data_IF_333453459824
#
_entry.id   IF_333453459824
#
_cell.length_a   1.000
_cell.length_b   1.000
_cell.length_c   1.000
_cell.angle_alpha   90.00
_cell.angle_beta   90.00
_cell.angle_gamma   90.00
#
_symmetry.space_group_name_H-M   'P 1'
#
loop_
_entity.id
_entity.type
_entity.pdbx_description
1 polymer ?
#
# COMPACT_ATOMS: atom_id res chain seq x y z
N UNK A 1 61.50 -25.96 -13.58
CA UNK A 1 60.07 -26.04 -14.65
C UNK A 1 59.24 -26.22 -13.25
N UNK A 2 59.31 -25.12 -12.16
CA UNK A 2 58.29 -24.85 -10.94
C UNK A 2 58.41 -23.36 -10.54
N UNK A 3 58.73 -22.17 -11.43
CA UNK A 3 58.73 -20.94 -11.88
C UNK A 3 57.48 -20.49 -12.53
N UNK A 4 57.03 -21.16 -13.68
CA UNK A 4 56.40 -21.33 -14.62
C UNK A 4 54.78 -21.09 -14.02
N UNK A 5 54.72 -22.27 -13.87
CA UNK A 5 53.22 -22.68 -13.12
C UNK A 5 53.01 -21.98 -12.07
N UNK A 6 54.03 -21.65 -10.94
CA UNK A 6 53.14 -20.51 -9.91
C UNK A 6 52.52 -19.03 -9.86
N UNK A 7 53.18 -18.44 -11.41
CA UNK A 7 53.01 -16.72 -12.03
C UNK A 7 51.33 -17.30 -12.24
N UNK A 8 51.19 -18.43 -13.36
CA UNK A 8 49.80 -18.55 -13.92
C UNK A 8 48.80 -18.71 -12.87
N UNK A 9 49.25 -19.22 -11.90
CA UNK A 9 47.97 -19.46 -10.63
C UNK A 9 47.78 -18.34 -10.39
N UNK A 10 49.11 -17.41 -9.87
CA UNK A 10 48.57 -15.74 -9.23
C UNK A 10 47.92 -14.56 -10.38
N UNK A 11 47.83 -15.22 -12.02
CA UNK A 11 47.39 -14.42 -12.91
C UNK A 11 45.58 -14.92 -12.98
N UNK A 12 44.98 -16.04 -12.41
CA UNK A 12 44.17 -16.42 -12.58
C UNK A 12 42.71 -16.04 -11.13
N UNK A 13 43.77 -15.22 -10.57
CA UNK A 13 42.27 -14.52 -9.24
C UNK A 13 42.54 -13.53 -9.19
N UNK A 14 43.03 -12.76 -10.39
CA UNK A 14 42.23 -11.21 -10.15
C UNK A 14 41.53 -10.76 -11.20
N UNK A 15 40.43 -11.67 -11.54
CA UNK A 15 39.84 -11.72 -12.78
C UNK A 15 38.71 -11.71 -12.64
N UNK A 16 38.48 -11.53 -10.94
CA UNK A 16 36.42 -11.73 -10.43
C UNK A 16 36.07 -10.73 -9.72
N UNK A 17 36.86 -9.25 -10.20
CA UNK A 17 36.44 -7.96 -9.44
C UNK A 17 35.95 -6.83 -10.66
N UNK A 18 35.39 -7.65 -11.85
CA UNK A 18 34.14 -6.97 -12.44
C UNK A 18 32.97 -6.51 -11.77
N UNK A 19 32.39 -5.64 -10.42
CA UNK A 19 31.31 -5.63 -9.82
C UNK A 19 31.27 -4.76 -11.05
N UNK A 20 30.32 -5.32 -11.74
CA UNK A 20 28.66 -4.53 -12.48
C UNK A 20 28.33 -3.76 -11.87
N UNK A 21 28.64 -2.20 -12.06
CA UNK A 21 28.02 -1.53 -11.26
C UNK A 21 26.47 -1.18 -11.95
N UNK A 22 25.62 -1.52 -11.22
CA UNK A 22 24.41 -1.17 -11.33
C UNK A 22 24.40 0.25 -11.78
N UNK A 23 24.49 0.48 -13.00
CA UNK A 23 23.91 1.53 -13.26
C UNK A 23 22.56 2.00 -13.40
N UNK A 24 22.33 3.07 -11.96
CA UNK A 24 21.30 3.31 -12.05
C UNK A 24 20.34 3.61 -12.88
N UNK A 25 19.00 2.54 -12.50
CA UNK A 25 18.12 2.65 -13.87
C UNK A 25 17.15 4.05 -13.80
N UNK A 26 18.35 5.08 -13.96
CA UNK A 26 17.37 6.59 -14.14
C UNK A 26 16.63 6.39 -15.32
N UNK A 27 15.25 6.80 -14.93
CA UNK A 27 14.00 6.88 -15.92
C UNK A 27 14.82 7.40 -16.96
N UNK A 28 14.78 7.21 -18.15
CA UNK A 28 15.82 8.02 -19.13
C UNK A 28 14.73 8.64 -19.61
N UNK A 29 14.42 10.01 -19.38
CA UNK A 29 13.40 11.01 -19.82
C UNK A 29 13.64 12.18 -18.44
N UNK A 30 14.38 11.95 -17.22
CA UNK A 30 13.52 12.91 -16.28
C UNK A 30 14.90 13.52 -15.66
N UNK A 31 15.47 14.72 -16.86
CA UNK A 31 16.22 15.65 -16.79
C UNK A 31 14.79 17.08 -16.52
N UNK A 32 15.06 16.88 -15.59
CA UNK A 32 14.38 18.47 -14.87
C UNK A 32 14.59 19.55 -15.91
N UNK A 33 13.13 19.89 -16.72
CA UNK A 33 13.61 21.07 -17.57
C UNK A 33 13.97 22.61 -16.96
N UNK A 34 13.97 23.45 -17.57
CA UNK A 34 14.69 24.80 -16.98
C UNK A 34 13.12 25.42 -16.78
N UNK A 35 12.37 25.66 -15.87
CA UNK A 35 10.62 26.03 -15.27
C UNK A 35 10.72 26.71 -14.95
N UNK A 36 12.13 28.29 -15.46
CA UNK A 36 11.45 29.61 -15.40
C UNK A 36 10.44 29.87 -16.28
N UNK A 37 9.39 29.27 -16.81
CA UNK A 37 8.43 29.59 -17.64
C UNK A 37 7.06 28.82 -16.99
N UNK A 38 7.23 27.41 -16.12
CA UNK A 38 5.50 27.02 -15.75
C UNK A 38 4.43 27.96 -15.37
N UNK A 39 3.51 28.14 -15.91
CA UNK A 39 2.68 28.82 -15.74
C UNK A 39 2.10 28.67 -14.29
N UNK A 40 1.84 29.80 -13.44
CA UNK A 40 1.36 29.45 -11.95
C UNK A 40 -0.12 29.37 -12.02
N UNK A 41 -1.19 28.82 -12.76
CA UNK A 41 -2.20 28.14 -12.84
C UNK A 41 -1.64 26.46 -12.93
N UNK A 42 -0.41 26.14 -13.83
CA UNK A 42 -0.30 24.71 -13.71
C UNK A 42 0.02 24.57 -11.83
N UNK A 43 0.81 24.98 -11.69
CA UNK A 43 1.62 25.06 -10.45
C UNK A 43 0.57 25.04 -9.38
N UNK A 44 -0.65 25.82 -9.05
CA UNK A 44 -1.65 25.79 -8.08
C UNK A 44 -2.26 24.68 -9.07
N UNK A 45 -2.54 23.93 -10.06
CA UNK A 45 -3.22 22.62 -10.57
C UNK A 45 -2.38 21.78 -9.55
N UNK A 46 -1.43 21.69 -10.28
CA UNK A 46 -0.74 21.10 -9.29
C UNK A 46 -0.77 20.12 -7.89
N UNK A 47 -0.52 21.74 -6.95
CA UNK A 47 -0.39 21.72 -5.90
C UNK A 47 -1.84 21.23 -5.15
N UNK A 48 -2.86 21.90 -5.72
CA UNK A 48 -4.86 21.87 -5.34
C UNK A 48 -4.65 19.92 -5.72
N UNK A 49 -4.01 19.13 -6.82
CA UNK A 49 -4.32 17.83 -7.12
C UNK A 49 -3.56 16.88 -6.10
N UNK A 50 -2.11 17.21 -5.59
CA UNK A 50 -1.47 16.49 -4.67
C UNK A 50 -1.95 16.92 -3.13
N UNK A 51 -2.97 17.87 -2.72
CA UNK A 51 -3.59 17.78 -1.45
C UNK A 51 -4.91 17.18 -1.52
N UNK A 52 -5.42 16.87 -2.36
CA UNK A 52 -6.56 16.50 -2.59
C UNK A 52 -6.47 14.87 -2.53
N UNK A 53 -5.79 14.48 -3.07
CA UNK A 53 -5.14 12.66 -3.97
C UNK A 53 -4.70 12.33 -2.36
N UNK A 54 -3.43 12.99 -1.43
CA UNK A 54 -3.21 12.92 -0.36
C UNK A 54 -3.70 13.06 0.94
N UNK A 55 -4.73 13.80 0.90
CA UNK A 55 -5.09 14.53 2.65
C UNK A 55 -6.72 14.81 2.39
N UNK A 56 -6.84 14.34 0.54
CA UNK A 56 -8.74 14.88 1.00
C UNK A 56 -9.20 16.00 0.56
N UNK A 57 -9.06 17.09 0.66
CA UNK A 57 -9.40 18.22 0.71
C UNK A 57 -8.20 18.92 -0.20
N UNK A 58 -9.05 20.18 -0.56
CA UNK A 58 -8.48 21.26 -1.14
C UNK A 58 -7.71 22.30 -0.79
N UNK A 59 -6.30 22.94 -0.93
CA UNK A 59 -5.31 23.37 0.19
C UNK A 59 -6.31 24.71 0.71
N UNK A 60 -5.78 25.46 1.84
CA UNK A 60 -6.57 26.74 1.94
C UNK A 60 -5.82 28.07 1.36
N UNK A 61 -6.09 29.24 1.32
CA UNK A 61 -5.43 30.08 0.64
C UNK A 61 -4.31 30.66 0.88
N UNK A 62 -4.10 30.33 2.14
CA UNK A 62 -2.38 30.62 2.47
C UNK A 62 -1.66 29.59 2.62
N UNK A 63 -2.03 28.26 1.96
CA UNK A 63 -1.45 26.80 2.16
C UNK A 63 -0.96 26.98 0.45
N UNK A 64 -1.83 27.23 -0.43
CA UNK A 64 -1.60 27.52 -1.54
C UNK A 64 -0.43 28.62 -2.17
N UNK A 65 -0.68 29.84 -1.56
CA UNK A 65 0.06 30.83 -1.56
C UNK A 65 1.45 30.30 -1.31
N UNK A 66 1.46 29.71 -0.36
CA UNK A 66 2.96 29.70 0.82
C UNK A 66 3.35 28.57 -0.24
N UNK A 67 2.61 27.39 -0.81
CA UNK A 67 3.56 25.88 -1.48
C UNK A 67 3.86 26.41 -2.70
N UNK A 68 2.94 27.15 -3.82
CA UNK A 68 3.30 27.82 -4.94
C UNK A 68 4.89 28.77 -4.93
N UNK A 69 4.54 29.72 -3.96
CA UNK A 69 6.03 29.85 -3.74
C UNK A 69 7.56 29.42 -3.60
N UNK A 70 7.23 28.39 -2.45
CA UNK A 70 8.16 27.58 -2.11
C UNK A 70 8.56 26.87 -3.34
N UNK A 71 7.60 26.05 -4.14
CA UNK A 71 8.18 25.42 -5.99
C UNK A 71 8.56 26.14 -6.96
N UNK A 72 8.41 28.05 -6.73
CA UNK A 72 8.62 28.65 -7.61
C UNK A 72 9.97 29.19 -6.86
N UNK A 73 10.21 29.18 -5.43
CA UNK A 73 11.71 29.78 -5.19
C UNK A 73 12.31 28.60 -5.42
N UNK A 74 12.15 27.22 -5.75
CA UNK A 74 13.04 25.78 -5.32
C UNK A 74 12.96 25.51 -6.77
N UNK A 75 13.14 26.23 -8.06
CA UNK A 75 12.79 25.65 -9.42
C UNK A 75 11.72 24.88 -9.69
N UNK A 76 10.88 24.30 -8.88
CA UNK A 76 9.84 22.87 -9.01
C UNK A 76 10.87 21.48 -9.44
N UNK A 77 11.63 21.71 -8.94
CA UNK A 77 12.63 20.45 -9.16
C UNK A 77 11.84 19.23 -8.39
N UNK A 78 12.73 18.35 -8.68
CA UNK A 78 11.93 16.55 -8.70
C UNK A 78 12.39 16.63 -6.74
N UNK A 79 13.03 17.37 -6.25
CA UNK A 79 13.13 17.34 -4.94
C UNK A 79 12.80 18.30 -4.35
N UNK A 80 12.36 19.43 -4.99
CA UNK A 80 11.27 20.02 -4.28
C UNK A 80 9.93 19.80 -3.71
N UNK A 81 9.58 19.24 -4.99
CA UNK A 81 8.19 18.32 -5.50
C UNK A 81 8.08 16.88 -4.37
N UNK A 82 9.04 16.48 -4.00
CA UNK A 82 9.15 15.09 -3.12
C UNK A 82 8.86 15.69 -1.92
N UNK A 83 9.53 17.06 -1.70
CA UNK A 83 9.74 17.93 -0.25
C UNK A 83 8.32 18.10 0.19
N UNK A 84 7.77 18.86 -0.76
CA UNK A 84 6.31 19.08 -0.66
C UNK A 84 5.56 18.26 -0.48
N UNK A 85 5.66 16.64 -0.86
CA UNK A 85 4.45 15.73 -1.14
C UNK A 85 4.95 15.22 0.33
N UNK A 86 6.40 14.88 0.82
CA UNK A 86 6.70 14.52 2.42
C UNK A 86 5.99 15.65 3.49
N UNK A 87 6.11 16.90 3.40
CA UNK A 87 5.58 18.05 3.71
C UNK A 87 3.90 17.12 4.32
N UNK A 88 2.79 17.03 3.21
CA UNK A 88 1.69 16.64 3.05
C UNK A 88 1.70 14.94 4.34
N UNK A 89 2.31 14.18 4.11
CA UNK A 89 2.69 12.96 4.62
C UNK A 89 2.95 12.51 5.75
N UNK A 90 3.94 13.59 6.48
CA UNK A 90 4.81 13.72 7.69
C UNK A 90 4.61 14.82 8.69
N UNK A 91 4.39 15.91 8.20
CA UNK A 91 3.93 17.04 8.76
C UNK A 91 3.23 16.93 10.31
N UNK A 92 3.40 17.12 11.24
CA UNK A 92 2.63 17.45 12.63
C UNK A 92 2.50 18.27 13.17
N UNK A 93 2.13 19.35 12.45
CA UNK A 93 1.99 20.95 12.82
C UNK A 93 0.78 20.82 12.87
N UNK A 94 0.38 21.56 13.85
CA UNK A 94 -1.09 21.32 14.43
C UNK A 94 -2.01 22.41 12.64
N UNK A 95 -3.10 21.73 12.55
CA UNK A 95 -4.04 22.20 11.81
C UNK A 95 -5.74 22.26 12.09
N UNK A 96 -5.75 23.36 12.20
CA UNK A 96 -7.57 23.24 12.41
C UNK A 96 -8.34 22.73 11.32
N UNK A 97 -8.85 21.22 11.84
CA UNK A 97 -9.62 20.71 10.79
C UNK A 97 -9.19 19.41 10.99
N UNK A 98 -7.56 19.51 10.67
CA UNK A 98 -7.13 18.24 9.86
C UNK A 98 -6.37 17.33 11.23
N UNK A 99 -5.91 18.48 12.78
CA UNK A 99 -5.31 18.19 13.41
C UNK A 99 -4.11 18.27 13.43
N UNK A 100 -3.56 17.63 12.08
CA UNK A 100 -2.36 17.91 11.29
C UNK A 100 -1.79 17.21 10.07
N UNK A 101 -1.42 17.44 9.21
CA UNK A 101 -1.23 16.81 7.40
C UNK A 101 -1.28 15.17 7.74
N UNK A 102 -0.14 14.93 8.79
CA UNK A 102 -0.20 13.74 8.41
C UNK A 102 -0.98 12.64 8.93
N UNK A 103 -1.87 13.15 10.28
CA UNK A 103 -2.76 12.94 10.71
C UNK A 103 -4.14 12.49 9.42
N UNK A 104 -4.35 13.60 8.51
CA UNK A 104 -5.07 13.73 7.70
C UNK A 104 -4.68 13.27 6.27
N UNK A 105 -3.69 12.78 6.00
CA UNK A 105 -2.70 11.42 4.90
C UNK A 105 -3.15 10.22 5.65
N UNK A 106 -2.53 10.00 6.97
CA UNK A 106 -3.01 8.44 7.40
C UNK A 106 -4.49 8.37 7.08
N UNK A 107 -5.54 9.19 8.07
CA UNK A 107 -6.99 9.03 7.86
C UNK A 107 -7.47 8.94 6.81
N UNK A 108 -6.64 9.66 5.16
CA UNK A 108 -7.35 9.50 3.63
C UNK A 108 -6.66 8.05 3.84
N UNK A 109 -5.65 7.61 3.56
CA UNK A 109 -5.07 6.21 3.32
C UNK A 109 -6.36 5.08 3.74
N UNK A 110 -6.86 4.85 5.13
CA UNK A 110 -7.76 4.61 5.66
C UNK A 110 -8.73 4.15 4.98
N UNK A 111 -9.50 5.66 4.96
CA UNK A 111 -10.75 5.73 3.84
C UNK A 111 -10.53 5.00 2.55
N UNK A 112 -9.80 5.53 1.94
CA UNK A 112 -9.63 5.17 0.58
C UNK A 112 -9.13 3.49 0.35
N UNK A 113 -8.57 3.01 1.65
CA UNK A 113 -8.47 1.28 1.75
C UNK A 113 -10.10 0.72 1.82
N UNK A 114 -10.55 1.43 3.07
CA UNK A 114 -11.86 0.70 3.22
C UNK A 114 -13.22 1.15 2.07
N UNK A 115 -13.03 2.33 1.33
CA UNK A 115 -13.55 2.55 0.21
C UNK A 115 -13.53 0.99 -0.78
N UNK A 116 -12.10 0.83 -1.09
CA UNK A 116 -11.54 -0.16 -2.07
C UNK A 116 -12.25 -1.33 -1.43
N UNK A 117 -12.31 -2.12 -0.09
CA UNK A 117 -12.28 -3.53 0.36
C UNK A 117 -13.66 -3.54 0.68
N UNK A 118 -13.97 -2.75 1.55
CA UNK A 118 -15.17 -2.55 2.30
C UNK A 118 -15.98 -1.77 1.82
N UNK A 119 -16.25 -1.22 0.59
CA UNK A 119 -17.30 -0.29 -0.03
C UNK A 119 -17.42 0.90 0.95
N UNK A 120 -16.60 1.24 1.59
CA UNK A 120 -16.78 2.29 2.28
C UNK A 120 -17.59 2.31 3.45
N UNK A 121 -17.80 1.18 4.32
CA UNK A 121 -18.38 1.17 5.23
C UNK A 121 -17.73 2.51 6.52
N UNK A 122 -18.79 2.30 7.00
CA UNK A 122 -18.60 3.77 8.01
C UNK A 122 -18.17 2.57 9.40
N UNK A 123 -17.04 3.66 9.72
CA UNK A 123 -16.88 3.13 11.41
C UNK A 123 -17.25 2.65 12.37
N UNK A 124 -18.72 3.55 12.23
CA UNK A 124 -19.96 3.26 13.16
C UNK A 124 -20.72 1.85 12.76
N UNK A 125 -21.14 1.52 11.58
CA UNK A 125 -21.24 -0.05 11.36
C UNK A 125 -20.13 -0.48 11.96
N UNK A 126 -19.03 -0.62 11.43
CA UNK A 126 -18.07 -1.58 11.83
C UNK A 126 -17.61 -1.86 13.53
N UNK A 127 -17.76 -0.94 14.17
CA UNK A 127 -18.14 -0.56 15.46
C UNK A 127 -19.65 -1.63 16.26
N UNK A 128 -20.87 -1.11 15.52
CA UNK A 128 -21.65 -1.87 15.60
C UNK A 128 -21.83 -3.59 15.48
N UNK A 129 -21.55 -3.87 14.52
CA UNK A 129 -21.03 -5.32 14.13
C UNK A 129 -19.95 -6.10 15.46
N UNK A 130 -18.96 -5.45 15.92
CA UNK A 130 -18.23 -5.24 16.95
C UNK A 130 -18.42 -5.44 18.29
N UNK A 131 -20.19 -4.75 18.67
CA UNK A 131 -20.23 -4.45 19.85
C UNK A 131 -21.24 -5.58 19.48
N UNK A 132 -21.80 -6.42 18.78
CA UNK A 132 -23.02 -7.68 18.67
C UNK A 132 -21.93 -8.37 19.01
N UNK A 133 -20.98 -8.56 18.36
CA UNK A 133 -20.21 -9.70 18.68
C UNK A 133 -19.52 -10.00 20.15
N UNK A 134 -19.56 -8.54 20.89
CA UNK A 134 -19.26 -8.51 22.57
C UNK A 134 -20.56 -9.40 23.11
N UNK A 135 -21.29 -8.67 22.58
CA UNK A 135 -22.80 -9.23 23.57
C UNK A 135 -22.63 -10.86 23.43
N UNK A 136 -22.74 -11.04 22.28
CA UNK A 136 -23.06 -12.75 21.88
C UNK A 136 -21.62 -13.43 22.80
N UNK A 137 -20.64 -12.81 22.97
CA UNK A 137 -19.23 -13.58 23.58
C UNK A 137 -19.81 -13.66 25.41
N UNK A 138 -20.50 -12.66 25.85
CA UNK A 138 -21.00 -12.64 26.96
C UNK A 138 -22.41 -13.16 27.29
N UNK A 139 -23.25 -13.55 26.53
CA UNK A 139 -24.47 -14.02 26.62
C UNK A 139 -23.86 -15.79 26.68
N UNK A 140 -22.83 -16.29 25.57
CA UNK A 140 -22.44 -17.61 25.48
C UNK A 140 -21.50 -17.45 26.62
N UNK A 141 -20.45 -17.08 27.49
CA UNK A 141 -19.94 -17.21 28.19
C UNK A 141 -20.81 -17.62 29.68
N UNK A 142 -22.13 -16.77 29.73
CA UNK A 142 -22.93 -16.93 30.75
C UNK A 142 -24.37 -18.08 31.06
N UNK A 143 -23.75 -18.41 29.57
CA UNK A 143 -24.61 -20.30 29.15
C UNK A 143 -23.47 -21.15 29.01
N UNK A 144 -22.59 -20.50 29.50
CA UNK A 144 -21.31 -22.13 29.74
C UNK A 144 -20.80 -22.31 28.33
N UNK A 145 -21.78 -22.04 27.25
CA UNK A 145 -20.63 -22.47 25.57
C UNK A 145 -19.54 -21.60 25.73
N UNK A 146 -18.53 -22.21 25.87
CA UNK A 146 -16.74 -21.30 25.84
C UNK A 146 -16.68 -21.28 24.78
N UNK A 147 -17.63 -22.52 23.66
CA UNK A 147 -16.89 -22.49 22.03
C UNK A 147 -17.44 -21.72 21.38
N UNK A 148 -18.30 -21.21 21.88
CA UNK A 148 -19.13 -20.17 21.04
C UNK A 148 -19.05 -18.53 20.93
N UNK A 149 -19.06 -18.68 23.27
CA UNK A 149 -18.09 -17.35 23.12
C UNK A 149 -16.38 -16.96 22.36
N UNK A 150 -16.11 -17.85 22.89
CA UNK A 150 -14.31 -17.98 22.21
C UNK A 150 -14.28 -17.62 20.58
N UNK A 151 -15.42 -17.64 19.58
CA UNK A 151 -16.03 -17.48 18.09
C UNK A 151 -16.36 -16.40 18.02
N UNK A 152 -17.05 -15.93 18.82
CA UNK A 152 -17.61 -14.58 19.31
C UNK A 152 -16.30 -13.54 19.31
N UNK A 153 -15.21 -13.79 20.58
CA UNK A 153 -14.25 -12.69 21.33
C UNK A 153 -13.31 -12.44 20.08
N UNK A 154 -12.95 -13.77 18.90
CA UNK A 154 -12.31 -13.55 17.97
C UNK A 154 -12.68 -12.54 16.83
N UNK A 155 -14.14 -13.36 16.73
CA UNK A 155 -14.47 -11.98 15.71
C UNK A 155 -14.49 -10.75 16.14
N UNK A 156 -14.96 -10.32 17.35
CA UNK A 156 -14.48 -8.56 17.60
C UNK A 156 -13.40 -8.15 18.08
N UNK A 157 -12.05 -9.18 18.21
CA UNK A 157 -10.57 -8.59 17.83
C UNK A 157 -10.24 -8.37 16.68
N UNK A 158 -10.97 -9.21 15.64
CA UNK A 158 -10.42 -9.02 14.19
C UNK A 158 -11.49 -7.76 13.57
N UNK A 159 -12.58 -7.25 14.17
CA UNK A 159 -13.37 -6.34 13.44
C UNK A 159 -12.47 -4.85 14.13
N UNK A 160 -12.22 -5.02 15.61
CA UNK A 160 -11.41 -3.97 16.25
C UNK A 160 -9.98 -3.54 15.49
N UNK A 161 -9.36 -5.11 15.05
CA UNK A 161 -7.98 -4.60 14.45
C UNK A 161 -8.33 -3.99 12.97
N UNK A 162 -9.47 -4.37 12.28
CA UNK A 162 -9.85 -3.03 11.47
C UNK A 162 -9.99 -1.67 12.06
N UNK A 163 -10.78 -1.33 13.10
CA UNK A 163 -10.74 0.03 13.48
C UNK A 163 -9.39 0.64 13.91
N UNK A 164 -8.53 -0.24 14.41
CA UNK A 164 -7.03 0.10 15.01
C UNK A 164 -6.31 0.25 14.08
N UNK A 165 -6.23 -0.25 13.13
CA UNK A 165 -5.53 -0.44 11.82
C UNK A 165 -5.11 1.00 11.42
N UNK A 166 -5.60 2.09 11.22
CA UNK A 166 -5.68 3.45 11.18
C UNK A 166 -4.58 4.38 12.04
N UNK A 167 -4.70 4.02 13.51
CA UNK A 167 -3.87 4.72 14.20
C UNK A 167 -2.15 3.83 14.02
N UNK A 168 -2.80 2.15 14.01
CA UNK A 168 -1.52 1.91 14.05
C UNK A 168 -0.33 1.71 12.92
N UNK A 169 -1.28 2.10 11.46
CA UNK A 169 -0.68 2.58 10.96
C UNK A 169 -0.14 4.20 10.49
N UNK A 170 -0.79 4.55 11.09
CA UNK A 170 0.27 5.91 11.42
C UNK A 170 1.17 6.23 12.50
N UNK A 171 1.31 5.41 12.98
CA UNK A 171 2.08 5.27 14.42
C UNK A 171 3.23 4.26 13.76
N UNK A 172 3.26 3.71 12.80
CA UNK A 172 4.22 3.00 12.14
C UNK A 172 4.39 1.03 12.79
N UNK A 173 3.12 0.71 13.32
CA UNK A 173 3.12 0.01 13.76
C UNK A 173 2.69 -1.55 13.21
N UNK A 174 1.81 -1.18 11.73
CA UNK A 174 1.67 -1.66 11.09
C UNK A 174 1.91 -1.30 9.33
N UNK A 175 2.52 -2.20 8.42
CA UNK A 175 2.52 -1.85 6.71
C UNK A 175 1.18 -1.69 6.42
N UNK A 176 2.00 -0.72 4.81
CA UNK A 176 0.83 -1.44 4.15
C UNK A 176 -0.21 -2.40 3.70
N UNK A 177 0.73 -3.86 3.98
CA UNK A 177 -0.04 -5.32 3.74
C UNK A 177 -0.85 -5.64 4.86
N UNK A 178 -0.49 -5.27 6.41
CA UNK A 178 -1.19 -5.93 7.39
C UNK A 178 -2.62 -4.71 7.13
N UNK A 179 -2.57 -3.79 7.20
CA UNK A 179 -4.01 -2.71 6.72
C UNK A 179 -4.32 -3.51 5.38
N UNK A 180 -4.01 -4.05 4.36
CA UNK A 180 -4.95 -4.52 3.50
C UNK A 180 -5.36 -6.46 3.77
N UNK A 181 -4.76 -6.85 4.78
CA UNK A 181 -4.77 -8.35 5.49
C UNK A 181 -6.69 -7.79 6.25
N UNK A 182 -5.94 -6.88 6.98
CA UNK A 182 -7.04 -6.01 7.96
C UNK A 182 -8.50 -6.08 7.01
N UNK A 183 -8.46 -5.45 6.22
CA UNK A 183 -9.51 -5.01 5.33
C UNK A 183 -9.91 -6.55 4.60
N UNK A 184 -9.37 -7.17 4.15
CA UNK A 184 -10.04 -8.75 4.16
C UNK A 184 -10.26 -9.90 4.64
N UNK A 185 -9.91 -9.47 5.91
CA UNK A 185 -9.95 -10.48 7.16
C UNK A 185 -10.69 -9.99 7.78
N UNK A 186 -12.14 -10.30 7.56
CA UNK A 186 -13.25 -9.49 8.73
C UNK A 186 -14.66 -9.82 8.32
N UNK A 187 -15.40 -9.95 8.95
CA UNK A 187 -17.15 -10.44 8.68
C UNK A 187 -17.11 -9.15 8.01
N UNK A 188 -17.10 -7.93 7.99
CA UNK A 188 -18.18 -7.51 7.08
C UNK A 188 -17.24 -7.56 5.35
N UNK A 189 -16.41 -8.04 4.89
CA UNK A 189 -15.49 -8.30 4.04
C UNK A 189 -16.46 -9.46 3.47
N UNK A 190 -16.50 -10.37 4.51
CA UNK A 190 -17.19 -11.67 4.31
C UNK A 190 -19.01 -11.54 3.91
N UNK A 191 -19.31 -10.69 4.31
CA UNK A 191 -20.65 -10.53 4.26
C UNK A 191 -21.06 -9.69 3.10
N UNK A 192 -20.21 -8.95 2.30
CA UNK A 192 -20.02 -8.24 0.88
C UNK A 192 -19.68 -9.19 -0.34
N UNK A 193 -18.94 -10.21 0.04
CA UNK A 193 -18.53 -11.87 -1.15
C UNK A 193 -19.66 -12.47 -0.59
N UNK A 194 -20.43 -12.70 0.16
CA UNK A 194 -21.23 -13.32 0.87
C UNK A 194 -20.58 -15.19 0.83
N UNK A 195 -19.69 -15.75 0.37
CA UNK A 195 -19.40 -17.28 0.61
C UNK A 195 -18.06 -17.09 -0.04
N UNK A 196 -17.25 -18.34 -0.02
CA UNK A 196 -15.71 -18.42 -0.18
C UNK A 196 -15.58 -18.34 -1.52
N UNK A 197 -16.48 -18.73 -2.92
CA UNK A 197 -15.94 -18.59 -4.20
C UNK A 197 -16.08 -17.59 -4.48
N UNK A 198 -16.95 -16.35 -3.88
CA UNK A 198 -16.80 -15.21 -4.27
C UNK A 198 -15.23 -14.32 -3.47
N UNK A 199 -15.24 -14.51 -2.00
CA UNK A 199 -14.22 -14.27 -1.48
C UNK A 199 -13.21 -14.61 -1.95
N UNK A 200 -12.99 -16.06 -2.63
CA UNK A 200 -11.09 -16.08 -3.75
C UNK A 200 -11.33 -14.97 -4.46
N UNK A 201 -12.34 -15.06 -5.14
CA UNK A 201 -11.81 -14.25 -6.61
C UNK A 201 -12.01 -12.47 -6.28
N UNK A 202 -13.02 -12.10 -5.51
CA UNK A 202 -12.65 -10.80 -4.80
C UNK A 202 -11.43 -10.77 -4.19
N UNK A 203 -10.75 -11.71 -3.12
CA UNK A 203 -9.21 -11.67 -3.00
C UNK A 203 -8.34 -11.04 -4.07
N UNK A 204 -8.28 -12.06 -4.70
CA UNK A 204 -7.29 -11.90 -6.30
C UNK A 204 -7.76 -10.79 -7.06
N UNK A 205 -8.57 -10.16 -7.26
CA UNK A 205 -9.04 -9.15 -8.26
C UNK A 205 -8.60 -7.64 -7.32
N UNK A 206 -9.02 -7.98 -5.99
CA UNK A 206 -9.19 -6.75 -5.62
C UNK A 206 -7.44 -6.83 -4.96
N UNK A 207 -6.63 -7.29 -4.85
CA UNK A 207 -5.20 -7.13 -4.64
C UNK A 207 -4.05 -7.54 -5.84
N UNK A 208 -4.47 -8.44 -6.28
CA UNK A 208 -3.29 -8.68 -7.65
C UNK A 208 -4.12 -8.14 -9.08
N UNK A 209 -4.81 -7.46 -8.86
CA UNK A 209 -5.44 -7.41 -10.35
C UNK A 209 -6.28 -8.77 -11.56
N UNK A 210 -5.94 -9.38 -11.00
CA UNK A 210 -6.04 -10.28 -11.80
C UNK A 210 -7.12 -11.79 -10.96
N UNK A 211 -7.81 -12.44 -11.56
CA UNK A 211 -8.25 -14.24 -11.33
C UNK A 211 -7.52 -15.16 -10.61
N UNK A 212 -7.84 -15.61 -9.83
CA UNK A 212 -6.91 -16.37 -9.55
C UNK A 212 -6.86 -17.69 -10.77
N UNK A 213 -6.14 -18.53 -10.75
CA UNK A 213 -5.89 -19.71 -11.65
C UNK A 213 -6.59 -20.73 -10.78
N UNK A 214 -6.92 -22.23 -12.20
CA UNK A 214 -7.84 -22.95 -11.51
C UNK A 214 -7.27 -23.67 -10.18
N UNK A 215 -5.96 -23.91 -10.60
CA UNK A 215 -5.15 -24.35 -9.08
C UNK A 215 -4.88 -23.75 -8.08
N UNK A 216 -4.67 -22.42 -8.04
CA UNK A 216 -4.56 -21.35 -6.75
C UNK A 216 -6.38 -20.74 -6.47
N UNK A 217 -7.25 -21.42 -6.89
CA UNK A 217 -8.58 -21.31 -6.64
C UNK A 217 -9.03 -22.58 -5.74
N UNK A 218 -8.91 -23.68 -6.39
CA UNK A 218 -9.05 -25.05 -6.05
C UNK A 218 -8.34 -25.11 -4.58
N UNK A 219 -6.69 -24.50 -4.55
CA UNK A 219 -5.89 -25.17 -3.27
C UNK A 219 -6.65 -23.97 -2.23
N UNK A 220 -6.72 -23.14 -2.26
CA UNK A 220 -7.64 -21.60 -1.66
C UNK A 220 -8.39 -22.49 -0.77
N UNK A 221 -10.06 -22.41 -1.84
CA UNK A 221 -11.07 -23.33 -1.31
C UNK A 221 -11.27 -24.65 -0.59
N UNK A 222 -9.68 -25.12 -0.70
CA UNK A 222 -9.55 -26.65 0.51
C UNK A 222 -9.26 -25.84 1.73
N UNK A 223 -8.08 -25.04 1.75
CA UNK A 223 -7.59 -24.09 2.96
C UNK A 223 -8.11 -23.59 3.66
N UNK A 224 -9.50 -23.02 2.96
CA UNK A 224 -10.68 -22.12 4.11
C UNK A 224 -11.86 -22.87 4.32
N UNK A 225 -12.52 -23.96 3.64
CA UNK A 225 -13.37 -24.89 3.44
C UNK A 225 -12.99 -26.11 4.37
N UNK A 226 -11.96 -27.05 4.24
CA UNK A 226 -11.63 -28.03 4.39
C UNK A 226 -10.44 -28.07 6.04
N UNK A 227 -10.12 -27.08 6.31
CA UNK A 227 -9.30 -26.41 7.24
C UNK A 227 -7.69 -27.43 6.59
N UNK A 228 -7.64 -27.44 5.55
CA UNK A 228 -5.92 -28.70 5.17
C UNK A 228 -4.76 -27.95 4.85
N UNK A 229 -3.80 -28.19 4.69
CA UNK A 229 -2.53 -28.04 4.57
C UNK A 229 -2.83 -27.90 3.14
N UNK A 230 -2.44 -26.63 2.62
CA UNK A 230 -2.47 -26.23 1.14
C UNK A 230 -1.17 -25.37 0.38
N UNK A 231 -0.46 -25.38 -0.45
CA UNK A 231 0.48 -24.64 -1.29
C UNK A 231 -0.07 -23.63 -2.46
N UNK A 232 -0.44 -22.19 -1.74
CA UNK A 232 -0.44 -21.10 -2.96
C UNK A 232 0.58 -20.22 -2.63
N UNK A 233 0.64 -19.86 -3.46
CA UNK A 233 1.76 -18.31 -3.92
C UNK A 233 2.76 -18.98 -3.33
N UNK A 234 3.28 -20.51 -3.48
CA UNK A 234 4.80 -20.68 -2.99
C UNK A 234 4.98 -21.27 -1.82
N UNK A 235 3.87 -20.87 -1.04
CA UNK A 235 3.55 -20.90 0.96
C UNK A 235 2.56 -21.60 1.74
N UNK A 236 2.77 -22.50 2.52
CA UNK A 236 2.03 -23.55 2.76
C UNK A 236 1.09 -22.79 4.10
N UNK A 237 -0.26 -23.04 3.54
CA UNK A 237 -1.16 -22.59 4.78
C UNK A 237 -2.31 -23.79 5.05
N UNK A 238 -3.34 -23.12 6.05
CA UNK A 238 -4.51 -24.01 6.49
C UNK A 238 -5.51 -23.68 6.60
N UNK A 239 -6.04 -22.34 6.40
CA UNK A 239 -7.04 -21.75 7.27
C UNK A 239 -6.92 -19.99 6.30
N UNK A 240 -8.58 -19.23 6.58
CA UNK A 240 -8.67 -18.77 5.96
C UNK A 240 -7.40 -17.27 6.31
N UNK A 241 -6.97 -17.25 7.83
CA UNK A 241 -6.02 -16.23 8.10
C UNK A 241 -4.77 -16.37 7.67
N UNK A 242 -4.49 -18.07 7.18
CA UNK A 242 -2.89 -17.92 7.04
C UNK A 242 -3.17 -17.45 5.20
N UNK A 243 -3.92 -17.99 4.57
CA UNK A 243 -4.49 -17.54 3.05
C UNK A 243 -4.51 -15.87 3.06
N UNK A 244 -5.38 -15.05 4.41
CA UNK A 244 -4.98 -13.45 3.92
C UNK A 244 -3.56 -12.93 4.19
N UNK A 245 -2.85 -13.39 4.96
CA UNK A 245 -0.82 -13.96 5.07
C UNK A 245 -0.21 -13.70 4.02
N UNK A 246 -0.67 -15.15 3.51
CA UNK A 246 -0.19 -15.48 2.28
C UNK A 246 -0.38 -14.31 0.69
N UNK A 247 -1.62 -14.09 0.37
CA UNK A 247 -1.35 -13.30 -0.33
C UNK A 247 -1.23 -11.70 -0.12
N UNK A 248 -1.38 -11.15 1.03
CA UNK A 248 -0.58 -9.94 1.29
C UNK A 248 0.50 -9.33 1.72
N UNK A 249 1.37 -10.47 1.73
CA UNK A 249 2.66 -11.20 1.86
C UNK A 249 3.40 -11.07 0.52
N UNK A 250 2.63 -11.94 -0.27
CA UNK A 250 3.39 -12.39 -1.76
C UNK A 250 3.83 -10.99 -2.57
N UNK A 251 4.60 -11.19 -3.23
CA UNK A 251 5.71 -10.46 -4.49
C UNK A 251 4.28 -9.68 -5.24
N UNK A 252 3.47 -10.54 -5.52
CA UNK A 252 2.17 -10.49 -6.70
C UNK A 252 1.54 -8.87 -5.76
N UNK A 253 1.59 -8.96 -4.97
CA UNK A 253 0.59 -8.11 -4.06
C UNK A 253 1.08 -6.81 -3.73
N UNK A 254 2.79 -6.75 -3.59
CA UNK A 254 3.15 -5.35 -3.38
C UNK A 254 3.01 -4.72 -5.38
N UNK A 255 3.06 -5.77 -6.07
CA UNK A 255 3.20 -5.19 -7.74
C UNK A 255 1.56 -4.91 -7.81
N UNK A 256 0.53 -5.65 -7.31
CA UNK A 256 -1.08 -5.24 -6.86
C UNK A 256 -1.16 -3.57 -6.47
N UNK A 257 -0.31 -3.19 -5.67
CA UNK A 257 -0.28 -2.10 -4.99
C UNK A 257 0.36 -0.94 -6.03
N UNK A 258 1.77 -1.09 -6.49
CA UNK A 258 1.78 -0.41 -8.08
C UNK A 258 0.42 -0.15 -8.76
N UNK A 259 0.13 -1.04 -9.34
CA UNK A 259 -0.82 -0.91 -9.83
C UNK A 259 -2.19 0.20 -9.86
N UNK A 260 -2.56 -0.23 -8.42
CA UNK A 260 -3.20 0.42 -7.97
C UNK A 260 -3.33 1.47 -7.43
N UNK A 261 -2.23 2.04 -7.29
CA UNK A 261 -1.37 3.55 -7.28
C UNK A 261 -1.16 4.33 -8.48
N UNK A 262 -1.07 4.08 -9.53
CA UNK A 262 -1.16 4.25 -10.69
C UNK A 262 -2.49 4.63 -11.43
N UNK A 263 -3.26 3.30 -11.17
CA UNK A 263 -5.15 3.95 -11.43
C UNK A 263 -5.22 4.69 -10.81
N UNK A 264 -5.05 5.20 -9.49
CA UNK A 264 -5.52 5.73 -8.38
C UNK A 264 -5.50 7.17 -8.97
N UNK A 265 -3.72 7.68 -9.17
CA UNK A 265 -3.07 8.75 -9.37
C UNK A 265 -2.82 8.96 -11.02
N UNK A 266 -2.87 8.30 -11.75
CA UNK A 266 -3.08 8.55 -13.22
C UNK A 266 -4.01 7.95 -14.17
N UNK A 267 -4.73 7.20 -13.76
CA UNK A 267 -6.34 6.38 -14.09
C UNK A 267 -5.18 5.79 -15.21
N UNK A 268 -4.36 4.84 -15.34
CA UNK A 268 -3.58 3.85 -16.19
C UNK A 268 -3.19 3.15 -15.37
N UNK A 269 -2.65 1.70 -16.45
CA UNK A 269 -1.88 0.97 -15.85
C UNK A 269 -0.01 1.11 -15.81
N UNK A 270 0.81 0.92 -14.91
CA UNK A 270 2.10 1.05 -14.93
C UNK A 270 2.59 0.67 -15.94
N UNK A 271 3.83 0.64 -16.85
CA UNK A 271 4.43 -0.07 -17.88
C UNK A 271 5.14 -0.83 -17.54
N UNK A 272 6.02 -1.71 -17.84
CA UNK A 272 6.71 -2.62 -17.29
C UNK A 272 7.96 -2.16 -16.59
N UNK A 273 8.65 -0.91 -17.26
CA UNK A 273 10.09 -0.60 -16.76
C UNK A 273 9.33 0.68 -15.49
N UNK A 274 8.10 0.97 -15.45
CA UNK A 274 7.71 1.32 -14.28
C UNK A 274 7.80 0.42 -13.00
N UNK A 275 7.04 -0.62 -13.30
CA UNK A 275 6.91 -1.60 -12.22
C UNK A 275 7.64 -2.39 -11.64
N UNK A 276 9.23 -2.45 -12.76
CA UNK A 276 10.41 -3.27 -12.22
C UNK A 276 11.22 -2.11 -11.76
N UNK A 277 10.74 -1.14 -11.65
CA UNK A 277 11.73 0.02 -11.33
C UNK A 277 11.46 0.07 -9.79
N UNK A 278 9.91 0.14 -9.74
CA UNK A 278 8.99 0.28 -8.53
C UNK A 278 9.10 -0.83 -7.18
N UNK A 279 9.15 -1.87 -8.17
CA UNK A 279 8.81 -2.68 -7.06
C UNK A 279 10.12 -3.52 -6.98
N UNK A 280 11.66 -3.39 -7.29
CA UNK A 280 12.62 -3.03 -6.97
C UNK A 280 13.33 -2.72 -5.82
N UNK A 281 12.45 -1.78 -4.96
CA UNK A 281 12.43 -0.83 -3.66
C UNK A 281 11.33 -1.22 -2.72
N UNK A 282 10.25 -1.01 -3.46
CA UNK A 282 8.88 -1.11 -2.71
C UNK A 282 8.49 -2.21 -2.03
N UNK A 283 9.26 -3.62 -2.46
CA UNK A 283 9.08 -5.01 -2.10
C UNK A 283 9.79 -5.18 -0.71
N UNK A 284 10.86 -4.69 -0.45
CA UNK A 284 12.01 -4.31 0.00
C UNK A 284 11.10 -3.57 1.46
N UNK A 285 11.41 -2.14 1.32
CA UNK A 285 10.89 -1.05 2.24
C UNK A 285 9.88 -1.35 2.79
N UNK A 286 8.76 -1.38 1.55
CA UNK A 286 7.05 -2.06 2.43
C UNK A 286 6.64 -0.01 2.38
N UNK A 287 7.70 0.71 1.67
CA UNK A 287 7.66 2.53 1.91
C UNK A 287 5.97 2.75 0.60
N UNK A 288 4.87 2.40 1.18
CA UNK A 288 3.91 2.81 0.56
C UNK A 288 3.75 4.46 0.20
N UNK A 289 4.85 5.33 0.95
CA UNK A 289 4.15 6.71 1.29
C UNK A 289 5.54 6.93 0.22
N UNK A 290 6.56 6.37 -0.23
CA UNK A 290 7.85 6.53 -0.80
C UNK A 290 7.42 6.05 -3.04
N UNK A 291 6.33 4.90 -2.44
CA UNK A 291 5.64 4.78 -3.88
C UNK A 291 4.84 6.05 -4.25
N UNK A 292 4.05 6.53 -3.57
CA UNK A 292 3.34 7.68 -3.99
C UNK A 292 3.92 8.56 -4.51
N UNK A 293 5.37 9.21 -3.93
CA UNK A 293 5.56 9.84 -4.20
C UNK A 293 6.78 9.94 -5.59
N UNK A 294 7.16 8.91 -5.82
CA UNK A 294 7.61 8.57 -6.92
C UNK A 294 6.92 8.63 -8.41
N UNK A 295 5.65 8.56 -7.63
CA UNK A 295 4.75 8.85 -8.90
C UNK A 295 4.14 10.59 -9.17
N UNK A 296 4.14 10.95 -8.17
CA UNK A 296 3.28 12.61 -7.73
C UNK A 296 4.05 13.36 -8.05
N UNK A 297 5.84 13.19 -8.23
CA UNK A 297 6.65 14.60 -8.29
C UNK A 297 6.91 13.93 -9.78
N UNK A 298 6.67 13.07 -10.70
CA UNK A 298 6.85 13.43 -12.00
C UNK A 298 5.93 14.45 -12.75
N UNK A 299 6.72 14.78 -14.07
CA UNK A 299 5.80 15.83 -14.62
C UNK A 299 4.51 15.14 -15.50
N UNK A 300 4.47 13.92 -15.27
CA UNK A 300 2.54 13.42 -16.18
C UNK A 300 2.30 13.13 -15.02
N UNK A 301 2.55 13.17 -13.89
CA UNK A 301 1.04 13.72 -13.04
C UNK A 301 0.73 15.02 -12.57
N UNK A 302 1.95 16.38 -12.63
CA UNK A 302 1.62 17.44 -12.96
C UNK A 302 1.27 18.13 -13.66
N UNK A 303 0.58 17.38 -14.94
CA UNK A 303 0.88 17.86 -16.09
C UNK A 303 1.90 19.17 -16.89
N UNK A 304 3.39 18.63 -16.87
CA UNK A 304 3.86 20.05 -17.27
C UNK A 304 4.75 19.88 -18.38
N UNK A 305 3.59 18.63 -19.19
CA UNK A 305 4.49 18.32 -20.75
C UNK A 305 3.85 19.48 -21.55
#
# INVERSE_FOLDING_TARGET
>A
MNSLIFKIFFISIFVFTVSCKKDPLVINNNNAPYYSEIPTILLENYVNRIYIDLIGREPLDEEMSKDVQFLRDSEVSLESRDSLLRKLQFDTTYIMGDSSYKFAYFHRVYEICKVRLLEGVANSYISSQLNNFWNNYINDSLSNDLLSANKGLLNYNILNNVLSSELEYYNGIIEINEMHRRMIYNSVYDNINMNTFNFINAAFDNLLFRYPTQYEFDEVYKMIEDNTAQVVLGVSGNNKEHFTHIICESREFYEGIIIWTYQTLLARNPNTEETDFLINNFFVSHDFQWLQRQIMKTDEYAHFN
#
